data_IF_255518625116
#
_entry.id   IF_255518625116
#
_cell.length_a   1.000
_cell.length_b   1.000
_cell.length_c   1.000
_cell.angle_alpha   90.00
_cell.angle_beta   90.00
_cell.angle_gamma   90.00
#
_symmetry.space_group_name_H-M   'P 1'
#
loop_
_entity.id
_entity.type
_entity.pdbx_description
1 polymer ?
#
# COMPACT_ATOMS: atom_id res chain seq x y z
N UNK A 1 2.37 11.39 14.38
CA UNK A 1 1.32 12.58 14.63
C UNK A 1 0.84 12.67 15.95
N UNK A 2 -0.10 11.66 16.55
CA UNK A 2 -0.53 11.45 18.19
C UNK A 2 1.09 12.22 18.84
N UNK A 3 1.65 11.78 18.57
CA UNK A 3 3.07 11.45 19.64
C UNK A 3 3.56 12.82 19.01
N UNK A 4 4.28 13.72 18.35
CA UNK A 4 4.21 14.36 17.36
C UNK A 4 3.67 15.53 17.33
N UNK A 5 2.40 15.32 17.49
CA UNK A 5 1.79 16.99 16.77
C UNK A 5 1.69 17.94 18.06
N UNK A 6 2.49 17.60 19.58
CA UNK A 6 3.11 18.72 20.64
C UNK A 6 4.07 19.50 19.99
N UNK A 7 4.98 18.70 19.37
CA UNK A 7 6.44 19.08 18.59
C UNK A 7 6.40 20.58 17.45
N UNK A 8 5.37 20.49 17.22
CA UNK A 8 5.05 21.04 16.08
C UNK A 8 4.48 22.64 16.02
N UNK A 9 3.97 22.29 17.66
CA UNK A 9 2.98 23.79 18.00
C UNK A 9 1.85 24.27 17.08
N UNK A 10 1.21 23.09 16.83
CA UNK A 10 0.00 23.24 15.52
C UNK A 10 -1.05 22.76 16.21
N UNK A 11 -2.23 23.44 16.59
CA UNK A 11 -3.30 23.22 17.36
C UNK A 11 -4.00 22.23 16.83
N UNK A 12 -4.69 21.70 17.67
CA UNK A 12 -5.41 20.24 17.51
C UNK A 12 -6.50 19.83 16.56
N UNK A 13 -6.66 21.38 16.04
CA UNK A 13 -8.29 21.23 15.03
C UNK A 13 -7.03 21.15 13.63
N UNK A 14 -5.97 21.62 13.10
CA UNK A 14 -4.64 21.32 12.29
C UNK A 14 -4.29 20.05 12.15
N UNK A 15 -3.82 19.16 13.39
CA UNK A 15 -3.06 17.91 13.65
C UNK A 15 -4.37 17.04 12.95
N UNK A 16 -5.71 17.31 13.23
CA UNK A 16 -6.82 16.60 13.12
C UNK A 16 -6.83 16.58 12.27
N UNK A 17 -7.48 17.57 10.58
CA UNK A 17 -7.06 17.85 9.86
C UNK A 17 -6.25 17.43 8.66
N UNK A 18 -4.92 17.95 9.24
CA UNK A 18 -3.91 17.14 8.57
C UNK A 18 -4.21 15.71 8.64
N UNK A 19 -4.56 14.91 9.65
CA UNK A 19 -4.48 13.55 9.67
C UNK A 19 -5.09 13.17 8.61
N UNK A 20 -6.72 13.25 8.80
CA UNK A 20 -7.58 13.23 7.35
C UNK A 20 -7.27 13.30 6.31
N UNK A 21 -6.75 14.31 5.77
CA UNK A 21 -5.91 14.68 4.35
C UNK A 21 -4.90 13.12 3.78
N UNK A 22 -4.37 13.05 4.81
CA UNK A 22 -2.94 12.48 4.79
C UNK A 22 -3.50 10.75 4.15
N UNK A 23 -4.60 10.43 5.85
CA UNK A 23 -5.19 9.54 4.95
C UNK A 23 -5.97 9.18 4.11
N UNK A 24 -6.62 10.23 3.38
CA UNK A 24 -7.21 10.53 2.36
C UNK A 24 -6.47 9.88 1.32
N UNK A 25 -5.41 10.60 1.52
CA UNK A 25 -4.19 10.85 0.32
C UNK A 25 -3.83 9.15 0.00
N UNK A 26 -3.18 8.56 1.52
CA UNK A 26 -2.65 6.94 1.44
C UNK A 26 -4.25 6.04 0.58
N UNK A 27 -5.25 6.10 1.06
CA UNK A 27 -5.93 5.67 0.83
C UNK A 27 -6.06 6.02 -0.91
N UNK A 28 -6.42 6.89 -1.16
CA UNK A 28 -6.30 7.19 -2.68
C UNK A 28 -5.56 6.81 -3.67
N UNK A 29 -4.26 6.60 -2.76
CA UNK A 29 -2.87 5.78 -3.93
C UNK A 29 -3.01 4.83 -4.03
N UNK A 30 -3.47 3.48 -2.22
CA UNK A 30 -3.46 2.45 -2.52
C UNK A 30 -4.53 1.96 -3.90
N UNK A 31 -5.46 2.60 -4.04
CA UNK A 31 -7.08 2.29 -4.77
C UNK A 31 -6.33 2.66 -6.40
N UNK A 32 -5.90 3.49 -5.92
CA UNK A 32 -5.72 4.33 -7.94
C UNK A 32 -4.03 4.36 -8.53
N UNK A 33 -3.05 3.98 -7.71
CA UNK A 33 -2.00 3.85 -7.77
C UNK A 33 -1.34 2.13 -8.05
N UNK A 34 -1.42 1.58 -6.46
CA UNK A 34 -0.98 0.60 -6.16
C UNK A 34 -1.79 -0.61 -7.24
N UNK A 35 -2.99 -0.17 -7.14
CA UNK A 35 -4.35 -1.23 -7.70
C UNK A 35 -4.20 -0.98 -9.35
N UNK A 36 -3.46 -0.36 -9.84
CA UNK A 36 -3.15 -0.06 -11.29
C UNK A 36 -1.68 -1.22 -11.79
N UNK A 37 -0.78 -1.27 -10.61
CA UNK A 37 0.12 -1.46 -10.85
C UNK A 37 0.41 -3.13 -10.36
N UNK A 38 -0.79 -3.59 -9.43
CA UNK A 38 -1.22 -4.54 -8.78
C UNK A 38 -1.37 -5.44 -10.07
N UNK A 39 -2.12 -4.89 -10.88
CA UNK A 39 -2.75 -5.83 -12.42
C UNK A 39 -1.59 -6.27 -13.19
N UNK A 40 -0.64 -5.57 -13.49
CA UNK A 40 0.59 -6.55 -13.64
C UNK A 40 1.23 -7.54 -13.11
N UNK A 41 1.05 -7.52 -11.85
CA UNK A 41 1.68 -8.84 -10.78
C UNK A 41 1.05 -9.73 -11.06
N UNK A 42 1.51 -10.83 -11.38
CA UNK A 42 0.90 -12.20 -11.23
C UNK A 42 1.96 -12.89 -10.92
N UNK A 43 0.96 -13.99 -10.11
CA UNK A 43 2.13 -15.36 -9.37
C UNK A 43 1.43 -16.43 -9.79
N UNK A 44 2.28 -17.45 -10.09
CA UNK A 44 1.97 -18.50 -10.47
C UNK A 44 2.28 -19.35 -9.58
N UNK A 45 1.88 -21.02 -9.38
CA UNK A 45 1.90 -22.29 -8.19
C UNK A 45 2.28 -23.50 -9.35
N UNK A 46 3.28 -23.71 -9.97
CA UNK A 46 3.29 -24.59 -10.68
C UNK A 46 4.05 -26.09 -9.54
N UNK A 47 2.73 -27.07 -9.88
CA UNK A 47 3.66 -28.65 -9.00
C UNK A 47 3.71 -29.17 -10.27
N UNK A 48 5.11 -29.53 -9.91
CA UNK A 48 6.29 -30.57 -10.56
C UNK A 48 5.57 -32.43 -10.00
N UNK A 49 5.75 -33.46 -10.96
CA UNK A 49 5.51 -34.36 -10.78
C UNK A 49 6.13 -35.01 -10.14
N UNK A 50 6.89 -34.82 -9.12
CA UNK A 50 7.42 -35.05 -7.72
C UNK A 50 6.80 -34.89 -6.61
N UNK A 51 5.68 -33.57 -6.90
CA UNK A 51 4.98 -32.92 -5.68
C UNK A 51 5.57 -31.98 -5.04
N UNK A 52 6.79 -31.17 -5.49
CA UNK A 52 6.92 -30.06 -5.37
C UNK A 52 6.28 -28.79 -5.69
N UNK A 53 6.47 -27.94 -5.04
CA UNK A 53 5.91 -26.65 -5.77
C UNK A 53 6.96 -25.63 -6.14
N UNK A 54 7.10 -25.12 -7.38
CA UNK A 54 7.69 -23.96 -7.67
C UNK A 54 6.76 -23.33 -8.46
N UNK A 55 7.23 -21.33 -7.82
CA UNK A 55 6.62 -20.64 -7.53
C UNK A 55 7.34 -19.68 -8.50
N UNK A 56 5.99 -19.46 -9.73
CA UNK A 56 7.08 -18.27 -10.63
C UNK A 56 5.67 -16.94 -10.83
N UNK A 57 6.39 -15.73 -10.58
CA UNK A 57 6.45 -14.40 -10.88
C UNK A 57 6.90 -13.81 -12.25
N UNK A 58 5.09 -13.45 -12.86
CA UNK A 58 5.07 -12.65 -14.13
C UNK A 58 4.95 -11.33 -13.47
N UNK A 59 5.57 -10.53 -14.62
CA UNK A 59 5.15 -8.93 -14.83
C UNK A 59 5.15 -8.59 -16.00
N UNK A 60 3.57 -7.62 -15.94
CA UNK A 60 3.92 -6.97 -17.21
C UNK A 60 4.81 -6.11 -17.35
N UNK A 61 5.79 -5.80 -18.60
CA UNK A 61 6.77 -5.19 -18.94
C UNK A 61 6.36 -3.73 -18.91
#
# INVERSE_FOLDING_TARGET
MYLFGNFVGLGFVLVFAFTIILLAFDFWTVKNICGRMLVGYRWWNDILDDGSSHWRFETIP
#
